data_IF_128421567095
#
_entry.id   IF_128421567095
#
_cell.length_a   1.000
_cell.length_b   1.000
_cell.length_c   1.000
_cell.angle_alpha   90.00
_cell.angle_beta   90.00
_cell.angle_gamma   90.00
#
_symmetry.space_group_name_H-M   'P 1'
#
loop_
_entity.id
_entity.type
_entity.pdbx_description
1 polymer ?
#
# COMPACT_ATOMS: atom_id res chain seq x y z
N UNK A 1 15.22 8.98 2.18
CA UNK A 1 14.68 9.05 3.92
C UNK A 1 15.31 8.42 4.39
N UNK A 2 16.38 9.12 5.46
CA UNK A 2 17.32 7.96 6.41
C UNK A 2 16.59 8.01 7.45
N UNK A 3 16.12 6.77 7.37
CA UNK A 3 15.06 5.94 8.59
C UNK A 3 15.89 5.98 10.02
N UNK A 4 16.06 6.59 10.93
CA UNK A 4 17.15 5.96 12.13
C UNK A 4 17.15 4.65 12.24
N UNK A 5 18.34 3.96 12.30
CA UNK A 5 18.48 2.44 12.73
C UNK A 5 17.75 2.21 14.19
N UNK A 6 17.35 3.24 15.20
CA UNK A 6 17.06 2.66 16.21
C UNK A 6 15.39 2.24 16.31
N UNK A 7 14.69 3.20 15.09
CA UNK A 7 13.10 2.67 14.76
C UNK A 7 12.89 1.68 14.14
N UNK A 8 13.98 0.69 13.63
CA UNK A 8 14.05 -0.32 12.86
C UNK A 8 14.95 -1.62 13.84
N UNK A 9 14.59 -1.60 15.27
CA UNK A 9 14.96 -2.36 16.14
C UNK A 9 14.56 -3.73 16.08
N UNK A 10 14.73 -4.60 16.23
CA UNK A 10 14.19 -6.46 16.80
C UNK A 10 12.77 -6.25 17.21
N UNK A 11 12.99 -5.30 18.42
CA UNK A 11 11.37 -4.75 18.94
C UNK A 11 10.46 -4.64 17.92
N UNK A 12 10.57 -2.86 17.64
CA UNK A 12 9.65 -2.79 16.48
C UNK A 12 9.24 -3.58 15.58
N UNK A 13 10.81 -4.32 14.99
CA UNK A 13 10.29 -5.26 13.39
C UNK A 13 9.12 -6.31 13.99
N UNK A 14 9.45 -6.67 15.25
CA UNK A 14 8.28 -7.86 15.94
C UNK A 14 6.93 -6.97 16.64
N UNK A 15 7.03 -6.09 16.59
CA UNK A 15 5.34 -5.44 16.61
C UNK A 15 5.13 -5.16 15.36
N UNK A 16 5.80 -5.08 14.19
CA UNK A 16 5.06 -4.37 13.12
C UNK A 16 5.02 -5.80 12.55
N UNK A 17 5.52 -6.72 12.54
CA UNK A 17 4.99 -8.13 12.01
C UNK A 17 3.39 -8.71 12.75
N UNK A 18 4.05 -8.61 14.16
CA UNK A 18 3.05 -9.07 14.69
C UNK A 18 1.08 -8.45 14.27
N UNK A 19 1.38 -7.19 14.22
CA UNK A 19 0.37 -6.44 13.87
C UNK A 19 -0.36 -5.97 12.29
N UNK A 20 0.11 -6.71 11.47
CA UNK A 20 0.80 -7.09 10.18
C UNK A 20 -0.30 -8.10 9.89
N UNK A 21 -0.15 -9.16 10.95
CA UNK A 21 -1.26 -10.29 10.79
C UNK A 21 -2.35 -10.11 11.33
N UNK A 22 -2.57 -9.47 12.59
CA UNK A 22 -3.58 -9.10 13.44
C UNK A 22 -3.47 -7.21 13.76
N UNK A 23 -3.85 -6.80 13.27
CA UNK A 23 -4.11 -5.59 13.60
C UNK A 23 -5.02 -5.27 14.64
N UNK A 24 -5.99 -6.15 15.07
CA UNK A 24 -6.83 -5.88 15.78
C UNK A 24 -5.99 -6.28 17.19
N UNK A 25 -5.00 -7.41 17.57
CA UNK A 25 -4.46 -7.82 18.41
C UNK A 25 -4.11 -6.95 19.65
N UNK A 26 -4.70 -6.97 20.89
CA UNK A 26 -4.92 -5.89 22.02
C UNK A 26 -2.93 -5.97 22.09
N UNK A 27 -2.80 -4.75 22.55
CA UNK A 27 -1.51 -4.49 22.97
C UNK A 27 -0.72 -5.20 23.92
N UNK A 28 -1.60 -5.34 25.10
CA UNK A 28 -1.35 -6.23 26.28
C UNK A 28 -0.49 -8.01 25.97
N UNK A 29 -0.80 -8.20 25.29
CA UNK A 29 -1.03 -9.43 24.45
C UNK A 29 0.28 -9.47 23.80
N UNK A 30 0.78 -8.28 22.93
CA UNK A 30 2.00 -8.24 22.05
C UNK A 30 3.43 -7.84 22.97
N UNK A 31 2.84 -7.16 24.32
CA UNK A 31 3.80 -6.90 25.56
C UNK A 31 3.97 -8.28 26.09
N UNK A 32 3.24 -8.89 26.52
CA UNK A 32 3.41 -10.54 26.83
C UNK A 32 4.25 -11.39 26.11
N UNK A 33 4.22 -11.68 24.58
CA UNK A 33 4.72 -11.93 23.92
C UNK A 33 6.18 -11.63 23.82
N UNK A 34 6.59 -10.39 23.50
CA UNK A 34 7.58 -9.56 23.95
C UNK A 34 8.93 -9.56 24.74
N UNK A 35 7.65 -9.58 25.98
CA UNK A 35 8.79 -9.71 26.98
C UNK A 35 8.76 -8.15 27.19
N UNK A 36 8.04 -7.50 27.14
CA UNK A 36 8.22 -6.16 27.71
C UNK A 36 6.80 -5.58 28.41
N UNK A 37 6.50 -4.10 28.41
CA UNK A 37 5.82 -3.51 29.07
C UNK A 37 4.65 -3.08 28.41
N UNK A 38 3.45 -3.29 28.29
CA UNK A 38 2.41 -2.30 27.72
C UNK A 38 2.42 -0.94 27.29
N UNK A 39 2.78 0.18 28.02
CA UNK A 39 3.53 1.29 28.24
C UNK A 39 4.92 1.44 27.24
N UNK A 40 5.77 0.13 26.97
CA UNK A 40 6.39 0.57 25.87
C UNK A 40 6.28 0.07 24.74
N UNK A 41 4.92 -0.86 24.46
CA UNK A 41 4.58 -1.40 23.31
C UNK A 41 3.64 -0.11 22.64
N UNK A 42 2.80 0.81 23.41
CA UNK A 42 2.60 2.05 23.22
C UNK A 42 3.46 2.50 22.55
N UNK A 43 4.32 3.20 23.65
CA UNK A 43 5.28 4.17 22.95
C UNK A 43 5.90 4.37 21.86
N UNK A 44 6.45 2.45 21.63
CA UNK A 44 6.87 2.71 19.95
C UNK A 44 6.13 2.44 19.06
N UNK A 45 4.23 2.26 19.21
CA UNK A 45 3.50 2.17 18.36
C UNK A 45 3.36 3.56 17.76
N UNK A 46 3.52 4.23 18.81
CA UNK A 46 3.36 6.42 18.63
C UNK A 46 4.66 6.50 17.63
N UNK A 47 5.51 6.22 18.52
CA UNK A 47 6.88 6.19 16.99
C UNK A 47 6.88 6.13 16.07
N UNK A 48 6.34 4.67 15.76
CA UNK A 48 6.23 4.48 14.03
C UNK A 48 5.34 4.78 13.80
N UNK A 49 4.03 5.57 13.87
CA UNK A 49 3.39 6.24 13.40
C UNK A 49 3.90 7.82 13.10
N UNK A 50 4.27 8.65 14.25
CA UNK A 50 4.94 9.57 14.22
C UNK A 50 6.19 9.76 13.11
N UNK A 51 6.98 8.90 12.60
CA UNK A 51 8.02 8.81 11.58
C UNK A 51 7.18 8.20 10.46
N UNK A 52 6.45 7.51 10.11
CA UNK A 52 5.19 7.26 9.21
C UNK A 52 5.91 5.99 8.34
N UNK A 53 6.66 5.18 9.36
CA UNK A 53 6.75 3.12 9.28
C UNK A 53 5.72 2.97 9.53
N UNK A 54 5.02 3.18 10.26
CA UNK A 54 3.43 2.43 10.64
C UNK A 54 2.57 3.45 9.87
N UNK A 55 1.69 3.51 8.63
CA UNK A 55 0.88 4.77 8.33
C UNK A 55 -0.92 4.79 8.43
N UNK A 56 -0.98 3.73 8.64
CA UNK A 56 -2.13 3.15 9.67
C UNK A 56 -2.68 2.14 10.36
N UNK A 57 -3.86 1.89 10.96
CA UNK A 57 -4.32 0.73 11.15
C UNK A 57 -5.54 0.50 10.04
N UNK A 58 -5.24 -0.74 9.26
CA UNK A 58 -6.67 -0.67 8.40
C UNK A 58 -6.80 -2.24 8.57
N UNK A 59 -8.05 -2.73 7.66
CA UNK A 59 -8.92 -3.96 7.73
C UNK A 59 -8.31 -4.56 6.46
N UNK A 60 -8.08 -6.17 6.02
CA UNK A 60 -8.15 -6.69 4.55
C UNK A 60 -9.99 -6.90 4.59
N UNK A 61 -10.14 -6.74 3.30
CA UNK A 61 -11.57 -7.48 3.19
C UNK A 61 -11.69 -8.12 1.90
N UNK A 62 -12.42 -9.05 1.77
CA UNK A 62 -12.72 -9.68 0.37
C UNK A 62 -13.45 -8.86 -0.75
N UNK A 63 -12.59 -8.03 -1.40
CA UNK A 63 -13.22 -7.33 -2.64
C UNK A 63 -14.61 -7.86 -3.31
N UNK A 64 -14.25 -8.86 -3.74
CA UNK A 64 -15.34 -9.86 -4.54
C UNK A 64 -16.60 -10.06 -3.79
N UNK A 65 -16.39 -10.48 -2.28
CA UNK A 65 -17.66 -10.43 -1.85
C UNK A 65 -18.75 -8.98 -1.73
N UNK A 66 -17.82 -8.24 -1.80
CA UNK A 66 -18.72 -7.05 -1.52
C UNK A 66 -19.04 -6.09 -2.97
N UNK A 67 -18.71 -7.13 -3.75
CA UNK A 67 -19.16 -6.75 -5.21
C UNK A 67 -18.44 -6.41 -6.03
N UNK A 68 -16.87 -5.99 -5.99
CA UNK A 68 -15.86 -5.26 -6.64
C UNK A 68 -15.10 -6.11 -7.47
N UNK A 69 -15.36 -7.15 -8.38
CA UNK A 69 -15.09 -8.81 -8.85
C UNK A 69 -13.93 -7.97 -9.58
N UNK A 70 -14.05 -6.88 -10.66
CA UNK A 70 -13.57 -6.60 -11.61
C UNK A 70 -12.46 -5.75 -11.15
N UNK A 71 -11.05 -6.30 -11.51
CA UNK A 71 -9.69 -5.91 -11.18
C UNK A 71 -9.00 -5.63 -12.23
N UNK A 72 -8.95 -3.98 -12.25
CA UNK A 72 -7.86 -3.69 -13.86
C UNK A 72 -6.73 -2.85 -13.52
N UNK A 73 -5.77 -2.96 -14.27
CA UNK A 73 -4.62 -1.99 -14.66
C UNK A 73 -4.85 -1.15 -15.77
N UNK A 74 -4.58 0.08 -15.68
CA UNK A 74 -4.17 0.98 -16.25
C UNK A 74 -3.04 1.81 -16.59
N UNK A 75 -2.47 1.50 -18.13
CA UNK A 75 -1.19 2.01 -18.22
C UNK A 75 -1.63 3.53 -19.13
N UNK A 76 -0.79 4.09 -18.60
CA UNK A 76 -1.19 5.75 -19.10
C UNK A 76 0.07 6.33 -19.71
N UNK A 77 -0.04 7.10 -21.34
CA UNK A 77 0.83 7.79 -21.60
C UNK A 77 1.12 9.74 -21.40
N UNK A 78 1.39 10.48 -21.24
CA UNK A 78 1.08 11.58 -21.01
C UNK A 78 1.98 12.58 -21.69
N UNK A 79 1.53 13.90 -21.94
CA UNK A 79 2.19 14.84 -22.52
C UNK A 79 3.45 15.08 -21.69
N UNK A 80 4.77 15.33 -22.37
CA UNK A 80 5.68 15.43 -21.76
C UNK A 80 5.91 16.86 -20.57
N UNK A 81 6.07 16.62 -19.68
CA UNK A 81 6.21 17.78 -18.59
C UNK A 81 5.18 17.38 -17.50
N UNK A 82 3.68 16.81 -18.27
CA UNK A 82 2.19 17.34 -17.39
C UNK A 82 2.16 16.05 -16.24
N UNK A 83 3.44 15.29 -15.73
CA UNK A 83 3.26 14.41 -14.71
C UNK A 83 2.61 14.64 -13.25
N UNK A 84 3.21 15.78 -12.93
CA UNK A 84 2.78 16.36 -11.71
C UNK A 84 1.40 17.23 -11.68
N UNK A 85 0.88 17.63 -12.74
CA UNK A 85 -0.74 17.65 -13.26
C UNK A 85 -1.30 16.72 -13.04
N UNK A 86 -1.45 15.80 -13.88
CA UNK A 86 -1.80 14.58 -14.21
C UNK A 86 -2.06 13.49 -12.90
N UNK A 87 -0.54 13.38 -12.23
CA UNK A 87 -0.98 12.64 -10.62
C UNK A 87 -1.46 13.57 -9.80
N UNK A 88 -1.07 14.45 -10.00
CA UNK A 88 -2.57 15.51 -8.68
C UNK A 88 -3.76 15.32 -9.03
N UNK A 89 -4.59 14.95 -10.22
CA UNK A 89 -5.75 15.06 -10.63
C UNK A 89 -6.26 13.39 -10.42
N UNK A 90 -5.58 12.76 -11.07
CA UNK A 90 -5.59 11.27 -10.71
C UNK A 90 -5.56 10.40 -9.32
N UNK A 91 -4.66 11.25 -8.36
CA UNK A 91 -4.71 11.29 -7.23
C UNK A 91 -5.83 11.35 -6.17
N UNK A 92 -6.94 12.07 -7.20
CA UNK A 92 -8.16 12.74 -6.13
C UNK A 92 -9.33 11.78 -6.77
N UNK A 93 -9.17 10.71 -7.52
CA UNK A 93 -10.36 9.14 -7.91
C UNK A 93 -10.06 8.33 -7.18
N UNK A 94 -11.17 8.70 -6.38
CA UNK A 94 -11.37 7.49 -4.92
C UNK A 94 -11.04 5.93 -5.41
N UNK A 95 -11.79 6.13 -6.84
CA UNK A 95 -11.63 4.42 -7.39
C UNK A 95 -10.51 4.00 -7.79
N UNK A 96 -9.54 4.71 -7.95
CA UNK A 96 -8.07 4.59 -7.98
C UNK A 96 -7.24 4.11 -6.90
N UNK A 97 -7.31 2.83 -6.79
CA UNK A 97 -6.50 2.37 -5.31
C UNK A 97 -4.93 2.18 -5.73
N UNK A 98 -4.12 2.44 -6.15
CA UNK A 98 -2.48 2.97 -6.90
C UNK A 98 -2.24 3.60 -8.04
N UNK A 99 -1.25 4.25 -7.38
CA UNK A 99 -0.83 5.09 -8.50
C UNK A 99 0.51 4.76 -8.43
N UNK A 100 1.12 4.79 -9.92
CA UNK A 100 2.90 4.60 -9.65
C UNK A 100 3.41 5.14 -11.32
N UNK A 101 3.95 5.94 -10.63
CA UNK A 101 5.18 6.51 -11.96
C UNK A 101 5.99 5.54 -12.52
N UNK A 102 6.25 5.29 -13.51
CA UNK A 102 7.49 4.12 -14.01
C UNK A 102 8.15 4.53 -15.06
N UNK A 103 8.99 3.93 -15.29
CA UNK A 103 10.12 4.42 -16.58
C UNK A 103 10.38 2.62 -17.23
N UNK A 104 8.48 3.11 -18.24
CA UNK A 104 8.93 1.94 -19.31
C UNK A 104 7.80 1.79 -20.31
N UNK A 105 7.13 1.30 -21.11
CA UNK A 105 6.25 1.55 -21.73
C UNK A 105 5.15 2.39 -21.69
N UNK A 106 4.60 2.88 -20.40
CA UNK A 106 3.75 3.45 -20.19
C UNK A 106 4.23 4.52 -18.85
N UNK A 107 3.89 5.78 -18.68
CA UNK A 107 4.84 6.98 -17.93
C UNK A 107 4.13 6.12 -16.70
N UNK A 108 2.47 6.56 -16.49
CA UNK A 108 1.99 5.85 -15.47
C UNK A 108 1.12 4.90 -15.43
N UNK A 109 1.30 3.69 -14.45
CA UNK A 109 0.29 2.34 -14.23
C UNK A 109 -0.78 2.68 -12.71
N UNK A 110 -2.26 2.70 -12.94
CA UNK A 110 -2.82 2.32 -12.05
C UNK A 110 -3.77 1.36 -11.74
N UNK A 111 -4.12 1.09 -10.55
CA UNK A 111 -4.74 0.01 -10.26
C UNK A 111 -6.53 0.25 -10.15
N UNK A 112 -7.10 -0.11 -10.46
CA UNK A 112 -8.52 -0.01 -10.38
C UNK A 112 -9.42 -1.32 -9.98
N UNK A 113 -10.73 -1.15 -8.88
CA UNK A 113 -11.70 -1.70 -9.03
C UNK A 113 -12.76 -1.12 -9.54
N UNK A 114 -13.68 -1.80 -9.78
CA UNK A 114 -15.46 -1.82 -9.95
C UNK A 114 -16.47 -2.60 -9.95
N UNK A 115 -17.53 -2.90 -10.10
CA UNK A 115 -18.54 -3.81 -9.74
C UNK A 115 -19.07 -4.58 -11.45
N UNK A 116 -19.00 -3.28 -12.32
CA UNK A 116 -19.04 -3.81 -13.15
C UNK A 116 -17.91 -3.48 -14.32
N UNK A 117 -18.05 -4.32 -15.54
CA UNK A 117 -17.09 -4.10 -17.23
C UNK A 117 -17.79 -2.46 -17.02
N UNK A 118 -19.16 -2.49 -17.40
CA UNK A 118 -19.73 -1.08 -17.55
C UNK A 118 -18.83 0.30 -16.99
N UNK A 119 -18.84 0.05 -15.37
CA UNK A 119 -18.11 1.37 -14.62
C UNK A 119 -16.80 1.08 -15.00
N UNK A 120 -15.97 0.35 -14.97
CA UNK A 120 -14.77 0.23 -15.08
C UNK A 120 -14.60 1.17 -16.61
N UNK A 121 -15.17 0.92 -17.94
CA UNK A 121 -15.24 1.71 -19.37
C UNK A 121 -15.69 2.99 -18.79
N UNK A 122 -16.48 3.36 -17.77
CA UNK A 122 -16.85 4.78 -17.88
C UNK A 122 -16.14 5.40 -16.98
N UNK A 123 -14.99 4.49 -15.98
CA UNK A 123 -14.02 5.28 -15.34
C UNK A 123 -13.12 5.71 -16.50
N UNK A 124 -12.39 5.05 -17.15
CA UNK A 124 -11.42 5.00 -18.07
C UNK A 124 -12.22 6.29 -19.58
N UNK A 125 -13.56 6.16 -20.00
CA UNK A 125 -13.76 7.10 -20.96
C UNK A 125 -14.15 8.34 -20.00
N UNK A 126 -14.29 8.75 -19.44
CA UNK A 126 -15.78 9.84 -18.38
C UNK A 126 -14.62 10.21 -17.49
N UNK A 127 -13.47 9.80 -16.82
CA UNK A 127 -12.73 10.02 -16.08
C UNK A 127 -11.21 10.18 -16.34
N UNK A 128 -10.83 9.03 -16.92
CA UNK A 128 -9.43 9.46 -17.18
C UNK A 128 -9.08 10.06 -18.40
N UNK A 129 -9.86 9.52 -19.47
CA UNK A 129 -10.13 10.15 -20.89
C UNK A 129 -10.05 11.55 -20.93
N UNK A 130 -10.88 11.77 -20.02
CA UNK A 130 -11.29 13.79 -19.79
C UNK A 130 -10.03 14.29 -19.78
N UNK A 131 -8.85 13.83 -19.30
CA UNK A 131 -7.78 14.78 -19.11
C UNK A 131 -6.61 15.22 -19.76
N UNK A 132 -6.95 16.09 -20.73
CA UNK A 132 -6.03 16.39 -21.65
C UNK A 132 -4.66 15.82 -22.11
N UNK A 133 -4.13 16.20 -21.01
CA UNK A 133 -2.70 15.85 -21.03
C UNK A 133 -2.52 14.11 -21.05
N UNK A 134 -3.55 13.19 -21.32
CA UNK A 134 -3.49 12.15 -21.41
C UNK A 134 -3.61 11.30 -22.85
N UNK A 135 -2.38 10.98 -23.32
CA UNK A 135 -2.47 10.81 -24.64
C UNK A 135 -2.62 9.22 -25.05
N UNK A 136 -2.55 8.60 -24.04
CA UNK A 136 -2.95 6.90 -24.08
C UNK A 136 -3.63 6.41 -22.76
N UNK A 137 -4.32 6.03 -22.86
CA UNK A 137 -5.06 4.84 -21.48
C UNK A 137 -5.15 3.55 -22.40
N UNK A 138 -4.79 2.33 -21.80
CA UNK A 138 -4.79 0.90 -22.18
C UNK A 138 -5.40 0.43 -20.91
N UNK A 139 -6.47 0.03 -21.25
CA UNK A 139 -7.41 -1.20 -19.87
C UNK A 139 -6.76 -2.25 -19.91
N UNK A 140 -6.38 -3.20 -19.04
CA UNK A 140 -5.95 -4.06 -18.71
C UNK A 140 -6.64 -4.65 -17.71
N UNK A 141 -7.18 -6.11 -18.13
CA UNK A 141 -8.52 -6.35 -17.17
C UNK A 141 -7.75 -7.50 -16.67
N UNK A 142 -7.55 -7.76 -15.13
CA UNK A 142 -7.27 -9.16 -14.91
C UNK A 142 -8.61 -10.04 -14.27
N UNK A 143 -8.08 -11.32 -15.23
CA UNK A 143 -8.88 -12.14 -15.08
C UNK A 143 -8.55 -13.23 -13.96
N UNK A 144 -8.00 -13.31 -13.07
CA UNK A 144 -7.71 -13.86 -11.88
C UNK A 144 -6.60 -13.58 -11.36
N UNK A 145 -7.33 -12.75 -9.72
CA UNK A 145 -5.60 -12.63 -8.93
C UNK A 145 -5.50 -14.01 -8.02
N UNK A 146 -3.71 -14.12 -8.27
CA UNK A 146 -3.64 -15.70 -7.95
C UNK A 146 -3.19 -15.37 -5.99
N UNK A 147 -2.46 -14.16 -6.30
CA UNK A 147 -1.77 -13.78 -4.86
C UNK A 147 -2.05 -11.95 -4.75
N UNK A 148 -2.35 -11.59 -4.32
CA UNK A 148 -2.18 -9.98 -3.39
C UNK A 148 -2.01 -9.79 -1.94
N UNK A 149 -0.42 -9.81 -1.95
CA UNK A 149 -0.06 -9.17 -0.51
C UNK A 149 0.35 -7.85 -0.02
N UNK A 150 0.33 -7.35 0.59
CA UNK A 150 0.42 -5.63 0.67
C UNK A 150 1.40 -5.70 2.02
N UNK A 151 1.91 -6.60 3.03
CA UNK A 151 2.60 -6.40 3.85
C UNK A 151 4.35 -7.00 3.18
N UNK A 152 5.15 -6.63 3.48
CA UNK A 152 6.66 -7.29 3.15
C UNK A 152 6.81 -8.03 4.25
N UNK A 153 6.84 -9.53 4.02
CA UNK A 153 7.23 -10.62 5.07
C UNK A 153 8.89 -9.72 5.81
N UNK A 154 8.97 -9.76 7.16
CA UNK A 154 9.63 -9.10 7.87
C UNK A 154 10.77 -10.08 8.75
N UNK A 155 10.31 -10.99 8.28
CA UNK A 155 11.27 -12.75 9.32
C UNK A 155 12.75 -12.02 8.82
N UNK A 156 13.19 -12.05 8.02
CA UNK A 156 14.64 -12.03 7.41
C UNK A 156 15.33 -10.60 7.86
N UNK A 157 14.38 -9.14 8.41
CA UNK A 157 15.17 -7.92 9.05
C UNK A 157 14.89 -7.82 10.53
N UNK A 158 14.28 -9.28 11.11
CA UNK A 158 14.21 -9.52 12.44
C UNK A 158 15.24 -10.19 12.54
N UNK A 159 15.54 -10.93 12.16
CA UNK A 159 17.07 -12.17 12.39
C UNK A 159 18.10 -10.97 11.81
N UNK A 160 18.26 -10.09 10.99
CA UNK A 160 19.27 -9.28 11.01
C UNK A 160 19.70 -8.24 12.03
N UNK A 161 18.22 -7.98 12.64
CA UNK A 161 18.49 -7.05 13.84
C UNK A 161 18.74 -7.90 14.83
N UNK A 162 18.20 -9.01 15.55
CA UNK A 162 18.99 -9.36 16.55
C UNK A 162 20.65 -9.96 16.61
N UNK A 163 20.95 -10.53 15.24
CA UNK A 163 22.12 -10.15 15.28
C UNK A 163 23.32 -9.29 15.70
N UNK A 164 22.73 -8.05 14.73
CA UNK A 164 23.40 -6.98 15.36
C UNK A 164 23.73 -6.56 16.65
N UNK A 165 22.60 -6.60 17.42
CA UNK A 165 22.05 -6.47 19.21
C UNK A 165 23.31 -6.85 19.59
N UNK A 166 23.88 -7.94 19.34
CA UNK A 166 24.59 -9.21 19.98
C UNK A 166 26.17 -8.85 19.81
N UNK A 167 26.62 -8.25 19.16
CA UNK A 167 27.98 -7.46 18.43
C UNK A 167 28.06 -6.37 19.00
#
# INVERSE_FOLDING_TARGET
VLIPSELLDEVNLRILDILSRDASRPFVDIAKELEISDATVHLRVRRLLAAGILRKFTIATDNVLLGYDHLAFIGINIIEGSADEVIATLSQFDEILELHEMYAQFDLLLKIRAKSLKEMRDIVANKIGKIPQITEAQLMTILKTIKEEQMIPLKRDIADAASAATT
#
